data_IF_320597743183
#
_entry.id   IF_320597743183
#
_cell.length_a   1.000
_cell.length_b   1.000
_cell.length_c   1.000
_cell.angle_alpha   90.00
_cell.angle_beta   90.00
_cell.angle_gamma   90.00
#
_symmetry.space_group_name_H-M   'P 1'
#
loop_
_entity.id
_entity.type
_entity.pdbx_description
1 polymer ?
#
# COMPACT_ATOMS: atom_id res chain seq x y z
N UNK A 1 -7.50 -27.92 -6.76
CA UNK A 1 -8.38 -29.58 -7.26
C UNK A 1 -7.40 -30.68 -6.17
N UNK A 2 -6.52 -29.88 -5.27
CA UNK A 2 -6.01 -30.74 -3.98
C UNK A 2 -6.41 -30.27 -2.60
N UNK A 3 -6.95 -29.55 -2.30
CA UNK A 3 -7.25 -28.86 -1.29
C UNK A 3 -8.12 -30.16 -0.36
N UNK A 4 -9.16 -31.15 -1.17
CA UNK A 4 -9.94 -31.98 0.10
C UNK A 4 -8.83 -32.78 0.35
N UNK A 5 -7.57 -33.29 -0.68
CA UNK A 5 -6.43 -33.95 -0.20
C UNK A 5 -6.01 -33.77 0.88
N UNK A 6 -5.62 -32.24 1.15
CA UNK A 6 -5.03 -31.60 2.00
C UNK A 6 -5.77 -31.50 3.39
N UNK A 7 -6.92 -31.37 3.44
CA UNK A 7 -7.71 -30.95 4.33
C UNK A 7 -7.98 -32.82 5.19
N UNK A 8 -7.86 -33.78 4.38
CA UNK A 8 -8.12 -35.14 4.94
C UNK A 8 -6.60 -35.10 5.79
N UNK A 9 -5.78 -35.07 4.67
CA UNK A 9 -4.40 -34.55 5.65
C UNK A 9 -4.00 -34.16 7.21
N UNK A 10 -4.69 -33.29 7.29
CA UNK A 10 -4.81 -32.42 8.08
C UNK A 10 -5.43 -32.98 9.50
N UNK A 11 -6.02 -34.27 8.93
CA UNK A 11 -6.84 -34.94 10.12
C UNK A 11 -6.16 -35.57 10.99
N UNK A 12 -4.73 -36.21 10.23
CA UNK A 12 -3.80 -37.26 10.99
C UNK A 12 -2.56 -36.69 10.88
N UNK A 13 -2.64 -35.18 10.61
CA UNK A 13 -1.01 -34.62 11.02
C UNK A 13 -1.22 -33.20 10.44
N UNK A 14 -0.22 -32.67 10.83
CA UNK A 14 0.49 -31.00 10.42
C UNK A 14 0.84 -31.11 8.96
N UNK A 15 0.29 -29.70 8.01
CA UNK A 15 0.76 -29.66 6.89
C UNK A 15 1.31 -28.46 7.15
N UNK A 16 2.54 -28.21 5.95
CA UNK A 16 3.17 -27.05 5.71
C UNK A 16 3.07 -26.81 4.52
N UNK A 17 2.59 -25.47 3.83
CA UNK A 17 2.46 -24.62 3.07
C UNK A 17 3.87 -23.61 3.04
N UNK A 18 4.82 -23.98 1.72
CA UNK A 18 5.77 -23.61 1.65
C UNK A 18 5.93 -22.50 0.18
N UNK A 19 6.62 -21.36 0.24
CA UNK A 19 6.86 -21.39 -1.36
C UNK A 19 8.62 -21.28 -1.55
N UNK A 20 8.59 -20.56 -3.19
CA UNK A 20 10.19 -20.78 -3.29
C UNK A 20 11.02 -19.79 -2.80
N UNK A 21 10.30 -18.21 -2.67
CA UNK A 21 10.62 -17.01 -2.26
C UNK A 21 9.43 -16.47 -1.06
N UNK A 22 9.56 -15.61 0.03
CA UNK A 22 8.86 -14.87 0.82
C UNK A 22 7.91 -15.86 1.64
N UNK A 23 6.53 -14.97 1.75
CA UNK A 23 5.06 -15.55 2.45
C UNK A 23 4.76 -16.07 1.59
N UNK A 24 4.25 -17.57 1.77
CA UNK A 24 3.07 -17.95 0.96
C UNK A 24 1.60 -17.29 1.34
N UNK A 25 1.09 -17.35 0.07
CA UNK A 25 -0.23 -16.68 -0.07
C UNK A 25 -0.19 -15.37 -0.06
N UNK A 26 0.87 -14.43 -0.19
CA UNK A 26 0.86 -12.88 -0.77
C UNK A 26 2.21 -12.56 -2.24
N UNK A 27 0.72 -12.74 -3.05
CA UNK A 27 1.19 -13.10 -4.42
C UNK A 27 1.35 -14.26 -4.77
N UNK A 28 1.57 -15.49 -4.37
CA UNK A 28 1.84 -17.07 -4.39
C UNK A 28 0.19 -17.74 -4.17
N UNK A 29 0.27 -18.75 -4.38
CA UNK A 29 -0.32 -20.32 -4.28
C UNK A 29 -0.81 -20.06 -2.95
N UNK A 30 -1.64 -20.41 -2.59
CA UNK A 30 -1.84 -21.28 -1.08
C UNK A 30 -3.04 -20.38 -0.53
N UNK A 31 -3.93 -19.34 -0.64
CA UNK A 31 -5.25 -18.07 -0.15
C UNK A 31 -6.34 -19.38 -0.11
N UNK A 32 -6.20 -20.46 -0.83
CA UNK A 32 -7.53 -21.07 -1.09
C UNK A 32 -7.81 -21.92 0.04
N UNK A 33 -6.17 -22.88 0.77
CA UNK A 33 -6.30 -23.61 1.22
C UNK A 33 -5.71 -22.77 2.14
N UNK A 34 -5.41 -22.25 3.01
CA UNK A 34 -5.19 -21.39 4.18
C UNK A 34 -7.33 -21.00 4.35
N UNK A 35 -7.73 -20.23 3.35
CA UNK A 35 -9.50 -20.02 3.91
C UNK A 35 -10.08 -21.78 4.10
N UNK A 36 -9.72 -22.34 2.91
CA UNK A 36 -10.31 -24.03 3.27
C UNK A 36 -10.29 -24.88 4.44
N UNK A 37 -8.84 -24.97 5.31
CA UNK A 37 -8.76 -25.30 6.55
C UNK A 37 -9.20 -24.66 7.87
N UNK A 38 -9.16 -22.81 7.65
CA UNK A 38 -9.70 -22.42 8.41
C UNK A 38 -10.86 -22.28 8.84
N UNK A 39 -11.53 -22.56 7.54
CA UNK A 39 -13.59 -23.06 7.57
C UNK A 39 -13.73 -24.39 7.92
N UNK A 40 -12.91 -25.08 7.91
CA UNK A 40 -13.10 -26.62 8.48
C UNK A 40 -12.08 -26.54 10.29
N UNK A 41 -12.09 -25.49 10.65
CA UNK A 41 -11.88 -25.45 11.64
C UNK A 41 -10.52 -25.66 12.42
N UNK A 42 -9.81 -25.99 11.35
CA UNK A 42 -8.15 -26.28 11.28
C UNK A 42 -7.46 -25.05 12.24
N UNK A 43 -5.77 -25.04 13.37
CA UNK A 43 -6.04 -24.12 13.53
C UNK A 43 -4.62 -23.69 11.96
N UNK A 44 -4.56 -22.30 11.68
CA UNK A 44 -3.06 -22.23 10.59
C UNK A 44 -2.04 -21.23 11.67
N UNK A 45 -0.86 -21.87 11.47
CA UNK A 45 0.08 -20.79 12.08
C UNK A 45 0.76 -20.27 10.99
N UNK A 46 1.14 -18.69 11.22
CA UNK A 46 1.90 -18.52 10.38
C UNK A 46 3.32 -18.33 10.81
N UNK A 47 4.44 -18.98 9.72
CA UNK A 47 5.46 -18.76 10.51
C UNK A 47 6.53 -17.32 10.43
N UNK A 48 6.84 -16.44 10.95
CA UNK A 48 7.02 -15.00 10.35
C UNK A 48 8.25 -15.25 9.57
N UNK A 49 8.91 -14.38 8.34
CA UNK A 49 9.92 -14.22 7.70
C UNK A 49 10.08 -13.00 7.01
N UNK A 50 11.08 -13.34 6.41
CA UNK A 50 11.49 -12.11 4.98
C UNK A 50 10.22 -11.91 4.30
N UNK A 51 9.92 -10.61 3.87
CA UNK A 51 9.42 -10.39 2.24
C UNK A 51 10.04 -9.12 1.88
N UNK A 52 10.19 -9.84 0.20
CA UNK A 52 10.02 -8.74 -0.33
C UNK A 52 9.72 -7.43 -0.09
N UNK A 53 8.45 -7.36 -0.08
CA UNK A 53 7.47 -6.20 -0.12
C UNK A 53 7.96 -5.00 1.02
N UNK A 54 7.69 -5.77 2.34
CA UNK A 54 8.63 -4.70 3.39
C UNK A 54 10.06 -4.17 3.25
N UNK A 55 10.49 -5.40 2.72
CA UNK A 55 12.48 -4.95 2.81
C UNK A 55 12.57 -3.78 0.85
N UNK A 56 11.93 -3.64 0.27
CA UNK A 56 11.42 -2.86 -0.71
C UNK A 56 11.21 -1.90 -0.07
N UNK A 57 10.19 -1.47 0.54
CA UNK A 57 10.37 -0.47 1.58
C UNK A 57 10.56 -0.03 2.16
N UNK A 58 11.53 -0.39 2.83
CA UNK A 58 12.19 0.16 4.43
C UNK A 58 13.37 0.52 3.26
N UNK A 59 14.08 -0.71 2.32
CA UNK A 59 15.06 0.07 1.28
C UNK A 59 15.00 1.10 0.21
N UNK A 60 13.48 1.70 0.36
CA UNK A 60 13.19 2.37 -1.25
C UNK A 60 13.49 3.91 -0.63
N UNK A 61 13.36 4.58 1.03
CA UNK A 61 13.55 6.03 1.02
C UNK A 61 12.43 6.77 0.92
N UNK A 62 11.18 6.34 0.67
CA UNK A 62 10.28 6.58 1.07
C UNK A 62 9.29 6.44 1.83
N UNK A 63 8.08 7.37 2.23
CA UNK A 63 7.53 7.73 3.01
C UNK A 63 6.95 5.53 3.17
N UNK A 64 6.53 5.20 3.98
CA UNK A 64 6.77 3.87 4.37
C UNK A 64 5.02 4.00 5.73
N UNK A 65 4.64 5.10 6.12
CA UNK A 65 3.42 5.03 6.96
C UNK A 65 2.18 4.43 6.61
N UNK A 66 2.01 4.62 5.30
CA UNK A 66 0.69 4.15 4.75
C UNK A 66 0.98 3.59 3.39
N UNK A 67 0.79 2.40 2.73
CA UNK A 67 1.36 1.86 1.34
C UNK A 67 -0.01 1.49 0.75
N UNK A 68 0.06 1.67 -0.04
CA UNK A 68 -0.76 0.19 -1.08
C UNK A 68 -0.01 -0.94 -1.86
N UNK A 69 -0.63 -2.30 -1.43
CA UNK A 69 0.02 -2.76 -2.56
C UNK A 69 -0.83 -3.92 -3.74
N UNK A 70 0.09 -3.51 -4.53
CA UNK A 70 -0.88 -3.78 -5.91
C UNK A 70 -0.48 -4.98 -6.64
N UNK A 71 0.49 -5.77 -5.64
CA UNK A 71 0.84 -7.25 -6.44
C UNK A 71 1.50 -7.19 -7.65
N UNK A 72 1.12 -8.19 -8.42
CA UNK A 72 1.55 -8.32 -10.41
C UNK A 72 0.52 -7.54 -10.58
N UNK A 73 0.99 -6.08 -11.17
CA UNK A 73 0.51 -6.11 -12.11
C UNK A 73 -0.01 -6.58 -13.47
N UNK A 74 -1.32 -6.18 -14.26
CA UNK A 74 -1.98 -6.55 -15.12
C UNK A 74 -0.69 -6.88 -16.28
N UNK A 75 -1.24 -8.37 -16.96
CA UNK A 75 -0.31 -8.15 -18.21
C UNK A 75 -0.48 -7.17 -19.25
N UNK A 76 -2.07 -6.96 -20.14
CA UNK A 76 -1.74 -6.21 -20.54
C UNK A 76 -2.12 -4.88 -20.07
N UNK A 77 -1.11 -4.03 -21.09
CA UNK A 77 -1.18 -2.54 -20.76
C UNK A 77 -2.52 -1.59 -20.31
N UNK A 78 -3.44 -1.95 -21.16
CA UNK A 78 -5.02 -1.20 -21.15
C UNK A 78 -5.01 -1.24 -19.66
N UNK A 79 -5.31 -2.94 -19.18
CA UNK A 79 -5.73 -2.83 -17.70
C UNK A 79 -4.37 -2.58 -16.80
N UNK A 80 -3.37 -2.57 -16.86
CA UNK A 80 -2.38 -2.50 -16.03
C UNK A 80 -2.49 -0.51 -16.12
N UNK A 81 -3.13 0.11 -17.03
CA UNK A 81 -2.81 1.59 -16.85
C UNK A 81 -4.04 1.88 -16.21
N UNK A 82 -5.29 1.07 -16.43
CA UNK A 82 -6.46 1.20 -15.62
C UNK A 82 -6.55 1.14 -13.99
N UNK A 83 -5.64 0.46 -13.68
CA UNK A 83 -4.82 0.15 -12.27
C UNK A 83 -4.03 1.06 -11.78
N UNK A 84 -3.23 1.60 -12.64
CA UNK A 84 -2.48 2.78 -12.19
C UNK A 84 -2.93 4.08 -12.07
N UNK A 85 -4.35 4.63 -12.95
CA UNK A 85 -4.57 5.36 -12.78
C UNK A 85 -6.12 5.52 -11.72
N UNK A 86 -6.61 4.35 -11.06
CA UNK A 86 -7.75 4.03 -10.31
C UNK A 86 -6.49 4.84 -8.54
N UNK A 87 -5.56 4.30 -8.79
CA UNK A 87 -4.31 4.52 -8.01
C UNK A 87 -3.48 6.07 -8.19
N UNK A 88 -3.76 6.44 -8.79
CA UNK A 88 -3.27 7.52 -9.43
C UNK A 88 -3.24 9.10 -8.31
N UNK A 89 -4.61 9.25 -8.02
CA UNK A 89 -4.64 10.53 -6.76
C UNK A 89 -4.45 9.90 -5.59
N UNK A 90 -3.96 8.87 -4.90
CA UNK A 90 -4.00 8.35 -4.01
C UNK A 90 -2.86 9.13 -2.97
N UNK A 91 -2.63 9.84 -1.94
CA UNK A 91 -1.62 9.97 -0.97
C UNK A 91 -0.58 9.07 -0.35
N UNK A 92 -0.94 7.38 -1.25
CA UNK A 92 -0.37 6.56 -0.73
C UNK A 92 0.70 5.95 -1.58
N UNK A 93 2.30 5.74 -0.52
CA UNK A 93 3.14 5.21 -1.38
C UNK A 93 2.60 3.40 -2.26
N UNK A 94 2.80 3.73 -3.02
CA UNK A 94 2.60 2.39 -4.41
C UNK A 94 3.79 1.39 -4.36
N UNK A 95 3.51 -0.18 -3.98
CA UNK A 95 4.53 -1.17 -3.89
C UNK A 95 3.80 -1.83 -5.36
N UNK A 96 4.54 -2.63 -5.88
CA UNK A 96 4.04 -3.86 -7.03
C UNK A 96 5.26 -4.51 -7.20
N UNK A 97 4.82 -6.10 -7.83
CA UNK A 97 5.83 -6.48 -8.13
C UNK A 97 5.65 -6.88 -9.60
N UNK A 98 6.89 -7.12 -9.81
CA UNK A 98 6.98 -7.21 -11.92
C UNK A 98 8.10 -7.97 -12.12
N UNK A 99 7.85 -8.69 -13.34
CA UNK A 99 8.57 -9.53 -13.97
C UNK A 99 9.92 -8.51 -14.51
N UNK A 100 11.18 -9.03 -14.72
CA UNK A 100 12.42 -8.52 -15.59
C UNK A 100 11.73 -8.00 -17.12
N UNK A 101 11.40 -8.91 -18.33
CA UNK A 101 11.05 -8.59 -19.27
C UNK A 101 9.47 -7.86 -19.15
N UNK A 102 9.04 -7.34 -18.50
CA UNK A 102 8.05 -6.48 -18.45
C UNK A 102 8.30 -5.18 -17.55
N UNK A 103 9.49 -4.92 -17.05
CA UNK A 103 9.79 -3.93 -16.33
C UNK A 103 9.64 -2.23 -16.84
N UNK A 104 10.43 -2.34 -17.69
CA UNK A 104 10.41 -1.40 -18.87
C UNK A 104 9.17 -0.52 -19.15
N UNK A 105 8.21 -2.10 -19.76
CA UNK A 105 6.97 -1.41 -20.19
C UNK A 105 6.13 -0.90 -19.42
N UNK A 106 6.08 -1.22 -17.81
CA UNK A 106 5.54 -0.88 -16.56
C UNK A 106 5.69 -0.04 -16.28
N UNK A 107 7.20 0.52 -16.14
CA UNK A 107 7.56 1.82 -15.70
C UNK A 107 7.08 3.17 -16.70
N UNK A 108 7.35 3.11 -18.12
CA UNK A 108 6.64 3.90 -18.39
C UNK A 108 4.85 3.92 -18.50
N UNK A 109 4.19 2.89 -18.18
CA UNK A 109 2.95 2.81 -17.84
C UNK A 109 2.47 3.98 -16.94
N UNK A 110 3.65 3.52 -15.72
CA UNK A 110 3.64 4.44 -14.28
C UNK A 110 3.98 5.79 -14.51
N UNK A 111 5.11 6.22 -15.22
CA UNK A 111 5.33 7.46 -15.86
C UNK A 111 4.00 8.41 -16.55
N UNK A 112 3.20 7.57 -17.49
CA UNK A 112 2.13 8.05 -18.14
C UNK A 112 1.08 8.14 -17.07
N UNK A 113 0.79 7.46 -16.77
CA UNK A 113 -0.46 7.21 -15.63
C UNK A 113 -0.23 7.70 -14.55
N UNK A 114 0.78 8.22 -13.93
CA UNK A 114 1.12 8.80 -11.95
C UNK A 114 1.82 10.24 -12.41
N UNK A 115 2.57 10.22 -13.30
CA UNK A 115 3.45 11.79 -13.81
C UNK A 115 5.04 10.92 -13.34
N UNK A 116 5.86 11.70 -13.40
CA UNK A 116 7.29 11.96 -12.58
C UNK A 116 7.48 11.72 -11.53
N UNK A 117 7.17 10.91 -10.72
CA UNK A 117 7.06 10.61 -9.22
C UNK A 117 8.50 10.01 -9.48
N UNK A 118 9.29 10.29 -7.74
CA UNK A 118 10.12 9.00 -6.58
C UNK A 118 9.47 8.23 -7.06
N UNK A 119 10.75 6.75 -7.16
CA UNK A 119 10.38 5.68 -7.41
C UNK A 119 11.94 4.91 -6.59
N UNK A 120 11.22 3.89 -6.32
CA UNK A 120 13.08 2.77 -6.07
C UNK A 120 12.39 1.32 -7.26
N UNK A 121 13.46 0.73 -7.65
CA UNK A 121 13.44 -0.40 -8.04
C UNK A 121 14.17 -0.96 -7.44
N UNK A 122 13.65 -2.28 -6.86
CA UNK A 122 14.64 -3.42 -5.67
C UNK A 122 14.99 -4.18 -6.41
N UNK A 123 16.16 -4.36 -7.17
CA UNK A 123 16.39 -6.17 -7.47
C UNK A 123 16.89 -7.04 -6.80
N UNK A 124 16.62 -8.80 -7.32
CA UNK A 124 17.41 -9.41 -6.25
C UNK A 124 17.93 -9.42 -4.84
N UNK A 125 16.58 -8.53 -4.12
CA UNK A 125 17.24 -8.15 -2.77
C UNK A 125 17.23 -9.71 -2.35
N UNK A 126 18.42 -9.42 -1.33
CA UNK A 126 19.27 -10.46 -0.35
C UNK A 126 19.95 -11.55 -1.49
N UNK A 127 20.00 -11.45 -2.34
CA UNK A 127 21.01 -12.05 -3.69
C UNK A 127 22.29 -11.50 -3.84
N UNK A 128 22.73 -12.20 -4.93
CA UNK A 128 24.17 -11.79 -5.33
C UNK A 128 23.79 -10.69 -5.77
N UNK A 129 23.37 -10.01 -7.03
CA UNK A 129 23.13 -9.14 -7.67
C UNK A 129 22.02 -7.91 -7.29
N UNK A 130 21.94 -8.18 -6.05
CA UNK A 130 21.15 -7.14 -5.19
C UNK A 130 21.42 -5.57 -5.83
N UNK A 131 20.51 -5.24 -6.12
CA UNK A 131 20.34 -3.42 -6.82
C UNK A 131 19.01 -2.93 -6.39
N UNK A 132 19.47 -1.48 -5.73
CA UNK A 132 18.35 -0.43 -4.97
C UNK A 132 18.71 0.80 -6.07
N UNK A 133 17.93 1.03 -6.97
CA UNK A 133 17.99 2.43 -7.25
C UNK A 133 16.92 3.01 -7.21
N UNK A 134 17.07 4.53 -6.95
CA UNK A 134 16.30 5.41 -6.42
C UNK A 134 16.52 6.70 -7.01
N UNK A 135 15.28 7.39 -7.80
CA UNK A 135 15.35 8.25 -8.39
C UNK A 135 13.96 8.42 -8.96
N UNK A 136 13.84 9.37 -9.87
CA UNK A 136 12.56 9.81 -10.81
C UNK A 136 12.17 8.57 -11.57
N UNK A 137 10.76 8.36 -11.83
CA UNK A 137 10.46 7.03 -12.94
C UNK A 137 11.01 7.25 -14.21
N UNK A 138 10.97 8.65 -14.48
CA UNK A 138 11.91 8.65 -15.85
C UNK A 138 13.33 7.99 -15.72
N UNK A 139 14.02 8.50 -14.90
CA UNK A 139 15.66 8.00 -14.19
C UNK A 139 15.45 6.41 -14.62
N UNK A 140 14.22 5.65 -13.99
CA UNK A 140 14.33 4.39 -13.93
C UNK A 140 13.87 3.64 -15.34
N UNK A 141 12.85 4.48 -15.75
CA UNK A 141 12.79 3.69 -17.34
C UNK A 141 14.47 3.74 -18.72
N UNK A 142 15.15 4.98 -18.06
CA UNK A 142 16.21 4.86 -19.07
C UNK A 142 17.68 3.73 -18.04
N UNK A 143 17.61 3.53 -16.89
CA UNK A 143 18.25 2.55 -16.24
C UNK A 143 18.15 1.74 -16.23
N UNK A 144 16.89 1.02 -16.49
CA UNK A 144 16.77 -0.41 -16.78
C UNK A 144 16.57 -0.60 -18.06
N UNK A 145 17.28 -1.08 -18.96
CA UNK A 145 17.19 -1.24 -20.02
C UNK A 145 17.05 -2.83 -20.86
N UNK A 146 17.47 -4.02 -19.52
CA UNK A 146 17.03 -5.12 -19.93
C UNK A 146 17.77 -5.85 -18.66
N UNK A 147 16.97 -5.64 -17.35
CA UNK A 147 16.88 -6.28 -16.19
C UNK A 147 16.90 -7.59 -16.22
N UNK A 148 17.61 -8.14 -15.08
CA UNK A 148 16.98 -9.54 -15.27
C UNK A 148 16.70 -9.70 -13.07
N UNK A 149 16.26 -11.19 -12.92
CA UNK A 149 15.54 -11.01 -11.52
C UNK A 149 14.55 -10.71 -11.19
N UNK A 150 14.25 -10.74 -9.61
CA UNK A 150 13.26 -10.35 -9.10
C UNK A 150 13.08 -9.44 -9.12
N UNK A 151 12.40 -8.48 -9.21
CA UNK A 151 11.96 -6.96 -9.06
C UNK A 151 10.71 -6.31 -8.32
N UNK A 152 10.67 -5.69 -7.31
CA UNK A 152 9.83 -4.83 -6.36
C UNK A 152 9.92 -3.19 -6.70
N UNK A 153 8.98 -2.56 -7.25
CA UNK A 153 8.66 -1.09 -7.57
C UNK A 153 7.99 -0.66 -6.45
N UNK A 154 8.60 0.59 -5.97
CA UNK A 154 8.30 1.65 -4.54
C UNK A 154 7.70 2.37 -5.60
N UNK A 155 7.18 3.20 -5.81
CA UNK A 155 6.55 4.70 -6.06
C UNK A 155 5.64 5.49 -5.28
N UNK A 156 6.34 6.73 -4.73
CA UNK A 156 5.81 7.93 -4.33
C UNK A 156 4.39 7.85 -4.31
N UNK A 157 3.22 8.18 -3.26
CA UNK A 157 2.12 8.83 -3.39
C UNK A 157 1.82 10.13 -4.25
N UNK A 158 0.78 10.20 -4.37
CA UNK A 158 0.01 11.18 -5.39
C UNK A 158 0.72 12.65 -4.14
N UNK A 159 0.85 13.97 -4.34
CA UNK A 159 1.52 15.26 -3.69
C UNK A 159 0.04 15.37 -2.75
N UNK A 160 0.11 15.47 -1.46
CA UNK A 160 -0.78 16.17 -0.92
C UNK A 160 -1.76 17.31 -1.42
N UNK A 161 -1.16 18.01 -2.00
CA UNK A 161 -1.67 18.97 -3.25
C UNK A 161 -2.48 18.34 -4.27
N UNK A 162 -2.40 17.27 -4.04
CA UNK A 162 -3.32 16.72 -5.33
C UNK A 162 -4.91 15.88 -4.83
N UNK A 163 -4.89 15.89 -3.75
CA UNK A 163 -5.83 16.18 -3.06
C UNK A 163 -7.12 17.39 -3.17
N UNK A 164 -7.64 17.47 -3.43
CA UNK A 164 -9.12 18.48 -3.67
C UNK A 164 -8.47 19.70 -2.64
N UNK A 165 -8.44 20.68 -3.09
CA UNK A 165 -7.32 21.65 -2.41
C UNK A 165 -6.81 21.15 -0.50
N UNK A 166 -6.22 21.35 -0.19
CA UNK A 166 -5.65 21.22 1.24
C UNK A 166 -6.21 22.41 1.59
N UNK A 167 -7.25 22.53 2.60
CA UNK A 167 -8.49 23.44 3.15
C UNK A 167 -6.92 24.57 3.68
N UNK A 168 -7.28 25.89 3.32
CA UNK A 168 -6.86 27.17 4.06
C UNK A 168 -6.55 26.59 5.40
N UNK A 169 -4.81 26.97 5.77
CA UNK A 169 -4.64 27.13 6.82
C UNK A 169 -5.67 27.96 8.08
N UNK A 170 -5.92 29.09 7.53
CA UNK A 170 -7.49 29.45 8.44
C UNK A 170 -7.96 28.89 8.65
N UNK A 171 -8.74 28.05 7.60
CA UNK A 171 -9.99 27.10 7.82
C UNK A 171 -9.87 25.56 8.70
N UNK A 172 -8.43 25.76 8.61
CA UNK A 172 -7.96 24.46 8.96
C UNK A 172 -8.28 24.53 10.81
N UNK A 173 -7.68 25.92 10.83
CA UNK A 173 -7.82 26.64 12.43
C UNK A 173 -8.63 26.79 13.04
N UNK A 174 -9.80 27.31 12.24
CA UNK A 174 -11.24 27.68 12.56
C UNK A 174 -12.03 26.19 12.75
N UNK A 175 -11.75 25.07 11.72
CA UNK A 175 -11.77 23.72 12.74
C UNK A 175 -11.50 23.38 13.62
N UNK A 176 -10.43 23.35 14.26
CA UNK A 176 -9.70 22.97 15.46
C UNK A 176 -10.45 23.99 16.40
N UNK A 177 -10.77 24.93 16.26
CA UNK A 177 -11.62 25.37 17.19
C UNK A 177 -13.13 25.36 17.22
N UNK A 178 -13.73 24.91 16.38
CA UNK A 178 -15.13 24.43 16.45
C UNK A 178 -15.07 23.20 16.99
N UNK A 179 -14.41 21.80 16.61
CA UNK A 179 -14.07 20.98 17.11
C UNK A 179 -13.39 20.66 18.77
N UNK A 180 -13.04 21.92 19.44
CA UNK A 180 -12.25 21.64 20.53
C UNK A 180 -13.75 22.77 21.74
N UNK A 181 -14.44 23.34 20.77
CA UNK A 181 -15.64 23.81 21.52
C UNK A 181 -17.07 22.68 22.01
N UNK A 182 -17.04 22.09 20.20
CA UNK A 182 -18.04 20.92 20.77
C UNK A 182 -17.25 19.76 21.05
N UNK A 183 -16.07 19.51 21.51
CA UNK A 183 -15.89 18.33 22.58
C UNK A 183 -16.20 19.28 24.03
N UNK A 184 -15.74 20.42 24.43
CA UNK A 184 -15.96 21.08 25.66
C UNK A 184 -17.64 20.79 25.90
N UNK A 185 -18.29 20.50 24.89
CA UNK A 185 -19.91 20.37 25.19
C UNK A 185 -20.14 18.79 25.33
N UNK A 186 -19.29 17.55 25.27
CA UNK A 186 -19.04 16.54 24.97
C UNK A 186 -20.42 16.11 23.92
N UNK A 187 -20.17 16.51 23.15
CA UNK A 187 -20.61 15.92 21.42
C UNK A 187 -19.68 14.91 21.20
N UNK A 188 -20.49 13.52 20.54
CA UNK A 188 -20.05 12.55 20.14
C UNK A 188 -18.83 13.01 18.83
N UNK A 189 -17.97 12.15 18.83
CA UNK A 189 -17.24 12.29 17.73
C UNK A 189 -17.11 12.47 16.44
N UNK A 190 -18.88 11.69 16.42
CA UNK A 190 -19.51 11.34 15.04
C UNK A 190 -19.89 12.36 14.41
N UNK A 191 -20.69 12.77 15.90
CA UNK A 191 -21.74 14.34 15.20
C UNK A 191 -20.82 15.15 15.26
N UNK A 192 -20.19 15.70 15.95
CA UNK A 192 -19.09 17.20 16.15
C UNK A 192 -18.16 17.03 14.63
N UNK A 193 -18.20 15.95 14.16
CA UNK A 193 -17.35 15.51 12.43
C UNK A 193 -18.16 15.76 11.43
N UNK A 194 -19.27 15.62 11.68
CA UNK A 194 -20.50 15.83 10.78
C UNK A 194 -20.75 17.11 10.52
N UNK A 195 -20.75 17.67 11.59
CA UNK A 195 -21.52 18.65 11.87
C UNK A 195 -19.72 19.92 11.16
N UNK A 196 -18.93 19.84 11.81
CA UNK A 196 -17.84 20.78 11.49
C UNK A 196 -17.44 20.34 9.56
N UNK A 197 -17.98 19.30 9.43
CA UNK A 197 -17.42 19.37 8.29
C UNK A 197 -18.51 19.46 7.16
N UNK A 198 -19.63 19.55 7.44
CA UNK A 198 -20.80 20.29 6.66
C UNK A 198 -20.80 21.53 6.92
N UNK A 199 -20.40 22.79 8.28
CA UNK A 199 -20.00 23.72 7.91
C UNK A 199 -18.95 24.66 7.13
N UNK A 200 -18.27 23.99 7.67
CA UNK A 200 -16.98 24.66 6.56
C UNK A 200 -16.44 23.93 5.11
N UNK A 201 -17.47 23.16 5.07
CA UNK A 201 -17.35 22.16 3.51
C UNK A 201 -16.20 21.87 3.39
N UNK A 202 -15.96 20.87 4.55
CA UNK A 202 -14.26 20.26 4.54
C UNK A 202 -14.75 18.33 4.41
N UNK A 203 -13.46 17.66 4.03
CA UNK A 203 -13.72 16.54 3.95
C UNK A 203 -13.88 16.36 4.74
N UNK A 204 -14.76 15.17 5.32
CA UNK A 204 -14.77 13.96 6.69
C UNK A 204 -13.48 13.56 7.41
N UNK A 205 -12.78 13.30 6.67
CA UNK A 205 -11.65 12.67 6.82
C UNK A 205 -10.81 13.72 7.83
N UNK A 206 -10.26 14.38 6.95
CA UNK A 206 -9.81 16.03 7.46
C UNK A 206 -10.08 16.04 8.52
N UNK A 207 -11.40 16.88 8.96
CA UNK A 207 -12.24 16.79 9.95
C UNK A 207 -11.90 16.05 11.19
N UNK A 208 -12.17 14.37 11.14
CA UNK A 208 -11.59 13.26 11.76
C UNK A 208 -10.17 13.46 12.45
N UNK A 209 -9.38 13.85 11.60
CA UNK A 209 -7.96 13.80 11.45
C UNK A 209 -7.81 15.21 12.85
N UNK A 210 -8.52 15.85 12.46
CA UNK A 210 -8.13 17.19 13.32
C UNK A 210 -8.86 17.24 14.86
N UNK A 211 -9.79 16.16 15.11
CA UNK A 211 -10.64 15.98 16.04
C UNK A 211 -9.53 15.09 16.76
N UNK A 212 -8.97 13.95 16.68
CA UNK A 212 -8.13 13.15 16.54
C UNK A 212 -6.90 13.93 17.35
N UNK A 213 -6.25 15.01 16.78
CA UNK A 213 -5.14 16.03 17.21
C UNK A 213 -5.43 16.61 18.42
N UNK A 214 -6.80 17.36 18.52
CA UNK A 214 -7.27 17.89 19.90
C UNK A 214 -7.21 17.51 21.00
N UNK A 215 -7.57 15.99 21.00
CA UNK A 215 -7.61 14.78 21.98
C UNK A 215 -6.26 14.53 22.29
N UNK A 216 -5.53 14.85 21.75
CA UNK A 216 -3.96 14.23 22.15
C UNK A 216 -3.24 15.99 22.86
N UNK A 217 -3.74 17.12 23.02
CA UNK A 217 -3.80 18.61 23.10
C UNK A 217 -3.79 18.90 24.42
N UNK A 218 -5.10 18.23 24.48
CA UNK A 218 -6.41 18.40 25.90
C UNK A 218 -5.43 17.61 27.33
N UNK A 219 -4.46 16.37 26.49
CA UNK A 219 -4.20 15.57 27.83
C UNK A 219 -2.58 16.03 28.17
N UNK A 220 -1.90 16.65 27.97
CA UNK A 220 -0.82 17.74 28.32
C UNK A 220 -0.70 18.68 28.57
#
# INVERSE_FOLDING_TARGET
ARIPQLLEALESGDVALVSDAGMPAVSDPGSDLVSSAAAAGFRVEPVPGVSALTTALAASGLTADAFLFLGFLPRRSKERRQCLRAASSLPLTLVAFEAPHRLRATLRDMLEELGDREAAVCRELTKLHEEVFRGLLSQAVEHFQAPLGELVLVVQGAPEEASPASPPPAQLEEARQQLSRLRGARTRAKEAVAQVAGSLDLPKNTVYRLWLETARRDQG
#
